data_IF_940883144085
#
_entry.id   IF_940883144085
#
_cell.length_a   1.000
_cell.length_b   1.000
_cell.length_c   1.000
_cell.angle_alpha   90.00
_cell.angle_beta   90.00
_cell.angle_gamma   90.00
#
_symmetry.space_group_name_H-M   'P 1'
#
loop_
_entity.id
_entity.type
_entity.pdbx_description
1 polymer ?
#
# COMPACT_ATOMS: atom_id res chain seq x y z
N UNK A 1 -15.30 18.65 0.32
CA UNK A 1 -14.09 18.17 0.69
C UNK A 1 -15.03 16.76 1.38
N UNK A 2 -15.92 16.10 1.82
CA UNK A 2 -15.97 15.07 2.35
C UNK A 2 -16.69 14.01 0.85
N UNK A 3 -17.51 14.94 0.41
CA UNK A 3 -17.88 14.07 -0.80
C UNK A 3 -16.93 13.99 -1.74
N UNK A 4 -15.82 14.58 -1.84
CA UNK A 4 -14.38 14.01 -2.53
C UNK A 4 -13.88 12.98 -1.33
N UNK A 5 -13.95 12.78 -0.65
CA UNK A 5 -12.76 12.00 0.13
C UNK A 5 -13.89 10.58 0.33
N UNK A 6 -15.23 10.50 0.03
CA UNK A 6 -15.79 9.28 -0.03
C UNK A 6 -15.90 8.44 -1.70
N UNK A 7 -15.87 9.87 -2.21
CA UNK A 7 -15.56 9.29 -4.00
C UNK A 7 -14.42 8.52 -4.37
N UNK A 8 -13.23 9.21 -3.60
CA UNK A 8 -11.32 8.75 -3.68
C UNK A 8 -11.65 7.45 -2.68
N UNK A 9 -12.35 7.21 -1.69
CA UNK A 9 -12.16 6.20 -0.89
C UNK A 9 -12.46 4.79 -1.63
N UNK A 10 -13.73 5.21 -1.93
CA UNK A 10 -14.65 4.13 -3.02
C UNK A 10 -13.72 3.76 -4.52
N UNK A 11 -13.51 4.46 -5.25
CA UNK A 11 -11.89 4.18 -5.72
C UNK A 11 -11.06 3.60 -5.43
N UNK A 12 -10.55 3.96 -4.05
CA UNK A 12 -9.31 3.18 -3.67
C UNK A 12 -9.56 1.76 -3.50
N UNK A 13 -10.50 1.76 -2.59
CA UNK A 13 -11.09 0.08 -1.97
C UNK A 13 -11.29 -0.40 -3.58
N UNK A 14 -11.81 -0.43 -4.52
CA UNK A 14 -11.81 -1.02 -5.83
C UNK A 14 -10.37 -1.39 -6.54
N UNK A 15 -9.60 0.03 -6.72
CA UNK A 15 -8.39 -0.39 -6.64
C UNK A 15 -7.93 -1.31 -6.31
N UNK A 16 -7.70 -1.27 -4.87
CA UNK A 16 -7.07 -2.49 -4.12
C UNK A 16 -7.76 -3.64 -4.47
N UNK A 17 -9.08 -3.99 -4.40
CA UNK A 17 -8.98 -5.33 -4.66
C UNK A 17 -8.26 -6.04 -6.16
N UNK A 18 -8.82 -5.15 -7.24
CA UNK A 18 -8.53 -5.41 -8.74
C UNK A 18 -6.78 -5.44 -8.54
N UNK A 19 -6.02 -4.71 -8.00
CA UNK A 19 -4.33 -4.85 -8.22
C UNK A 19 -4.10 -5.76 -7.54
N UNK A 20 -4.57 -6.23 -6.13
CA UNK A 20 -4.47 -7.49 -5.47
C UNK A 20 -4.29 -9.02 -6.49
N UNK A 21 -5.72 -9.04 -7.05
CA UNK A 21 -5.68 -9.80 -8.14
C UNK A 21 -4.84 -9.89 -9.41
N UNK A 22 -4.77 -8.30 -9.55
CA UNK A 22 -3.56 -8.39 -10.67
C UNK A 22 -2.28 -8.73 -10.49
N UNK A 23 -2.10 -8.43 -9.39
CA UNK A 23 -0.46 -8.90 -9.03
C UNK A 23 -0.20 -10.28 -8.78
N UNK A 24 -1.24 -10.59 -8.32
CA UNK A 24 -1.64 -12.22 -7.79
C UNK A 24 -1.51 -13.27 -8.88
N UNK A 25 -1.97 -12.86 -10.04
CA UNK A 25 -2.43 -13.54 -11.39
C UNK A 25 -1.69 -13.18 -12.56
N UNK A 26 -1.21 -12.25 -12.51
CA UNK A 26 -1.13 -11.64 -14.38
C UNK A 26 0.39 -11.13 -13.95
N UNK A 27 1.56 -11.00 -12.84
CA UNK A 27 1.87 -10.51 -13.01
C UNK A 27 3.37 -11.58 -12.44
N UNK A 28 4.37 -11.90 -13.75
CA UNK A 28 5.21 -12.87 -13.24
C UNK A 28 6.68 -12.27 -12.45
N UNK A 29 6.55 -11.46 -11.87
CA UNK A 29 8.04 -10.94 -11.73
C UNK A 29 8.33 -11.91 -10.17
N UNK A 30 9.81 -12.75 -9.75
CA UNK A 30 9.42 -12.49 -8.84
C UNK A 30 9.96 -11.50 -7.40
N UNK A 31 10.25 -10.43 -7.84
CA UNK A 31 10.09 -9.52 -6.84
C UNK A 31 8.45 -9.20 -6.53
N UNK A 32 7.60 -9.44 -7.25
CA UNK A 32 6.42 -8.66 -6.80
C UNK A 32 5.45 -9.70 -6.73
N UNK A 33 5.66 -11.49 -6.28
CA UNK A 33 5.03 -12.16 -5.89
C UNK A 33 4.99 -12.47 -4.68
N UNK A 34 5.44 -11.64 -3.64
CA UNK A 34 5.63 -12.09 -2.21
C UNK A 34 5.26 -10.35 -1.76
N UNK A 35 4.36 -9.64 -2.73
CA UNK A 35 4.11 -8.28 -2.34
C UNK A 35 2.71 -8.46 -2.46
N UNK A 36 1.92 -7.97 -1.00
CA UNK A 36 0.29 -7.52 -0.50
C UNK A 36 0.33 -6.53 -0.37
N UNK A 37 -1.05 -6.03 -1.07
CA UNK A 37 -1.42 -4.54 -0.79
C UNK A 37 -1.99 -4.26 0.50
N UNK A 38 -1.57 -3.33 1.18
CA UNK A 38 -2.31 -3.17 2.45
C UNK A 38 -3.15 -2.07 1.91
N UNK A 39 -3.16 -1.09 1.65
CA UNK A 39 -4.13 -0.10 1.31
C UNK A 39 -4.23 0.98 0.25
N UNK A 40 -5.21 1.65 -0.10
CA UNK A 40 -4.51 2.11 -1.11
C UNK A 40 -5.71 3.58 -1.00
N UNK A 41 -4.80 4.89 -1.35
CA UNK A 41 -5.03 6.53 -0.67
C UNK A 41 -5.30 7.03 -1.97
N UNK A 42 -6.54 7.26 -2.49
CA UNK A 42 -6.38 8.16 -3.96
C UNK A 42 -6.99 9.54 -3.54
N UNK A 43 -6.29 10.35 -4.41
CA UNK A 43 -6.31 12.12 -4.18
C UNK A 43 -7.48 12.09 -4.58
N UNK A 44 -8.07 13.14 -3.98
CA UNK A 44 -9.36 14.03 -4.02
C UNK A 44 -9.55 14.05 -5.71
N UNK A 45 -9.18 14.67 -6.33
CA UNK A 45 -9.13 14.56 -7.98
C UNK A 45 -8.90 13.69 -8.63
N UNK A 46 -9.10 12.30 -8.15
CA UNK A 46 -8.59 10.90 -8.35
C UNK A 46 -7.54 10.62 -9.70
N UNK A 47 -6.54 11.55 -9.95
CA UNK A 47 -5.18 12.22 -10.41
C UNK A 47 -4.10 10.99 -9.58
N UNK A 48 -3.92 10.93 -8.70
CA UNK A 48 -3.19 9.55 -7.64
C UNK A 48 -3.68 8.86 -6.96
N UNK A 49 -2.53 7.51 -6.98
CA UNK A 49 -2.67 6.86 -6.06
C UNK A 49 -1.79 6.43 -5.20
N UNK A 50 -1.65 6.69 -3.96
CA UNK A 50 -0.83 5.53 -3.02
C UNK A 50 -0.77 4.28 -2.89
N UNK A 51 -0.26 3.30 -3.13
CA UNK A 51 -0.30 1.98 -3.21
C UNK A 51 0.65 1.27 -2.30
N UNK A 52 0.16 1.25 -0.77
CA UNK A 52 0.88 0.93 0.00
C UNK A 52 1.04 -0.90 0.22
N UNK A 53 1.88 -1.13 0.11
CA UNK A 53 2.32 -2.39 0.29
C UNK A 53 3.36 -2.97 1.28
N UNK A 54 3.22 -4.59 1.34
CA UNK A 54 4.47 -5.09 2.30
C UNK A 54 4.88 -6.21 1.84
N UNK A 55 6.19 -6.89 2.13
CA UNK A 55 6.96 -7.68 1.04
C UNK A 55 6.78 -8.84 2.00
N UNK A 56 6.66 -10.23 1.92
CA UNK A 56 6.53 -11.80 2.69
C UNK A 56 8.13 -11.55 3.27
N UNK A 57 9.12 -11.26 2.75
CA UNK A 57 10.67 -11.53 2.86
C UNK A 57 11.23 -10.24 3.73
N UNK A 58 10.34 -8.92 4.21
CA UNK A 58 10.64 -7.82 4.73
C UNK A 58 11.23 -6.79 4.37
N UNK A 59 11.39 -5.97 5.18
CA UNK A 59 10.99 -4.30 4.50
C UNK A 59 12.64 -4.60 3.62
N UNK A 60 13.91 -5.30 3.75
CA UNK A 60 14.78 -5.17 3.14
C UNK A 60 14.60 -5.33 1.85
N UNK A 61 13.62 -5.49 1.48
CA UNK A 61 13.11 -5.85 -0.26
C UNK A 61 12.65 -4.92 -0.82
N UNK A 62 11.86 -3.83 -0.08
CA UNK A 62 11.16 -2.90 0.02
C UNK A 62 11.78 -1.74 -1.40
N UNK A 63 12.84 -1.76 -1.44
CA UNK A 63 13.40 -0.58 -2.41
C UNK A 63 13.49 -1.78 -4.18
N UNK A 64 13.72 -3.00 -3.79
CA UNK A 64 13.46 -3.61 -5.18
C UNK A 64 12.36 -3.83 -5.43
N UNK A 65 11.28 -4.09 -4.62
CA UNK A 65 9.95 -4.20 -4.94
C UNK A 65 9.07 -2.94 -5.73
N UNK A 66 9.29 -1.79 -5.35
CA UNK A 66 8.88 -0.47 -5.51
C UNK A 66 9.75 -0.51 -7.05
N UNK A 67 11.04 -0.70 -7.33
CA UNK A 67 11.56 -0.73 -8.82
C UNK A 67 10.53 -1.43 -9.43
N UNK A 68 10.30 -2.74 -9.14
CA UNK A 68 9.54 -3.57 -9.77
C UNK A 68 8.41 -2.95 -10.45
N UNK A 69 7.21 -2.91 -9.10
CA UNK A 69 5.56 -2.22 -9.55
C UNK A 69 6.09 -0.88 -10.00
N UNK A 70 6.92 -0.30 -9.73
CA UNK A 70 6.68 1.01 -10.96
C UNK A 70 7.21 0.76 -12.56
N UNK A 71 8.10 -0.19 -12.49
CA UNK A 71 8.19 -0.44 -14.42
C UNK A 71 6.70 -1.12 -14.87
N UNK A 72 6.36 -1.82 -13.98
CA UNK A 72 5.02 -2.50 -14.05
C UNK A 72 3.81 -1.12 -14.22
N UNK A 73 3.99 -0.24 -13.87
CA UNK A 73 2.73 0.78 -13.03
C UNK A 73 1.77 1.26 -14.82
N UNK A 74 2.49 1.07 -15.76
CA UNK A 74 2.02 1.33 -17.07
C UNK A 74 1.16 0.29 -17.39
N UNK A 75 1.50 -1.15 -16.90
CA UNK A 75 0.89 -2.14 -17.32
C UNK A 75 -0.56 -2.82 -16.61
N UNK A 76 0.07 -1.84 -15.25
CA UNK A 76 -1.48 -2.59 -14.18
C UNK A 76 -2.36 -1.53 -14.56
N UNK A 77 -1.93 -0.16 -14.91
CA UNK A 77 -2.89 1.19 -14.98
C UNK A 77 -4.22 0.87 -16.51
N UNK A 78 -3.08 -0.01 -17.34
CA UNK A 78 -3.92 -0.41 -18.56
C UNK A 78 -4.72 -1.19 -18.13
N UNK A 79 -4.55 -2.48 -16.86
CA UNK A 79 -5.22 -3.30 -17.37
C UNK A 79 -6.11 -2.88 -15.85
N UNK A 80 -6.36 -2.10 -15.14
CA UNK A 80 -7.04 -1.48 -14.59
C UNK A 80 -8.48 -0.47 -15.06
N UNK A 81 -7.82 -0.30 -16.19
CA UNK A 81 -8.61 1.00 -16.75
C UNK A 81 -9.98 -0.05 -17.51
N UNK A 82 -9.24 -1.12 -18.27
CA UNK A 82 -10.01 -2.09 -18.69
C UNK A 82 -10.92 -2.76 -18.11
N UNK A 83 -10.42 -3.29 -16.68
CA UNK A 83 -11.74 -3.87 -15.44
C UNK A 83 -12.28 -2.52 -15.09
N UNK A 84 -12.69 -1.33 -15.00
CA UNK A 84 -13.19 -0.62 -14.75
C UNK A 84 -14.22 0.40 -15.43
N UNK A 85 -13.61 0.65 -16.72
CA UNK A 85 -14.36 0.85 -17.91
C UNK A 85 -14.20 2.73 -17.41
N UNK A 86 -12.87 2.99 -16.90
CA UNK A 86 -12.84 3.94 -16.66
C UNK A 86 -11.91 4.95 -17.72
N UNK A 87 -12.26 6.24 -18.58
CA UNK A 87 -11.10 7.22 -18.69
C UNK A 87 -9.68 7.16 -18.61
N UNK A 88 -9.61 7.38 -17.32
CA UNK A 88 -8.85 7.13 -17.04
C UNK A 88 -7.95 6.87 -15.44
N UNK A 89 -7.00 6.56 -15.20
CA UNK A 89 -6.94 5.55 -14.02
C UNK A 89 -5.72 6.40 -13.05
N UNK A 90 -5.76 6.67 -11.72
CA UNK A 90 -5.01 7.32 -11.02
C UNK A 90 -3.71 6.88 -11.56
N UNK A 91 -2.50 7.69 -11.33
CA UNK A 91 -1.04 7.15 -11.53
C UNK A 91 -1.10 6.62 -10.05
N UNK A 92 -0.18 5.85 -10.05
CA UNK A 92 0.33 4.17 -8.90
C UNK A 92 1.67 4.99 -8.18
N UNK A 93 1.67 5.07 -7.82
CA UNK A 93 2.85 5.49 -6.41
C UNK A 93 3.03 4.40 -5.64
N UNK A 94 3.86 3.22 -5.65
CA UNK A 94 4.06 2.27 -4.52
C UNK A 94 4.70 2.73 -3.35
N UNK A 95 4.65 2.50 -2.19
CA UNK A 95 4.90 2.74 -0.90
C UNK A 95 5.11 1.81 -0.51
N UNK A 96 6.11 1.37 0.49
CA UNK A 96 6.12 0.30 1.44
C UNK A 96 5.14 0.78 2.58
N UNK A 97 4.15 -0.58 2.95
CA UNK A 97 3.74 0.32 4.55
C UNK A 97 4.94 -0.23 5.27
N UNK A 98 4.81 0.33 6.28
CA UNK A 98 5.88 -0.16 7.30
C UNK A 98 4.79 -0.19 8.91
N UNK A 99 3.62 0.40 8.88
CA UNK A 99 3.21 0.26 9.78
C UNK A 99 2.98 -0.72 10.77
N UNK A 100 3.01 -1.94 10.61
CA UNK A 100 3.12 -2.88 11.01
C UNK A 100 4.46 -2.90 12.16
N UNK A 101 5.54 -2.87 11.22
CA UNK A 101 7.10 -2.84 12.24
C UNK A 101 7.19 -1.03 13.23
N UNK A 102 6.39 -0.62 12.37
CA UNK A 102 6.57 0.77 13.47
C UNK A 102 5.45 0.74 14.40
N UNK A 103 4.32 0.42 14.28
CA UNK A 103 3.36 -0.44 15.40
C UNK A 103 4.19 -1.15 16.58
N UNK A 104 4.75 -2.09 15.93
CA UNK A 104 5.11 -2.75 16.92
C UNK A 104 6.34 -2.33 17.48
N UNK A 105 7.44 -0.99 17.38
CA UNK A 105 8.31 -0.67 17.97
C UNK A 105 7.51 0.32 18.86
N UNK A 106 6.50 1.11 18.43
CA UNK A 106 6.07 2.10 19.53
C UNK A 106 5.61 0.88 20.50
N UNK A 107 5.20 0.30 20.28
CA UNK A 107 4.12 -0.89 21.24
C UNK A 107 5.31 -0.96 22.22
N UNK A 108 6.73 -1.28 21.68
CA UNK A 108 7.79 -1.62 22.67
C UNK A 108 8.14 -1.11 23.50
N UNK A 109 8.07 0.46 22.39
CA UNK A 109 8.50 1.89 23.31
C UNK A 109 8.00 1.84 24.44
N UNK A 110 6.38 1.70 24.52
CA UNK A 110 5.18 1.65 25.89
C UNK A 110 5.85 0.67 26.30
N UNK A 111 5.88 -0.46 25.97
CA UNK A 111 5.61 -1.27 27.50
C UNK A 111 7.12 -1.09 28.00
N UNK A 112 8.59 -0.79 28.03
CA UNK A 112 9.61 -0.52 28.20
C UNK A 112 9.26 1.12 29.31
N UNK A 113 8.47 2.09 28.67
CA UNK A 113 8.28 2.95 29.35
C UNK A 113 7.07 2.84 31.06
N UNK A 114 6.39 2.14 30.30
CA UNK A 114 5.35 1.19 31.47
C UNK A 114 6.15 0.76 32.60
N UNK A 115 6.88 -0.22 32.27
CA UNK A 115 8.08 -1.11 33.04
C UNK A 115 9.35 -0.18 34.26
N UNK A 116 9.47 0.77 33.41
CA UNK A 116 10.26 1.99 34.04
C UNK A 116 9.63 2.56 35.15
N UNK A 117 8.53 2.89 34.76
CA UNK A 117 7.63 3.97 35.84
C UNK A 117 7.07 2.77 37.10
N UNK A 118 6.93 1.30 36.58
CA UNK A 118 6.57 0.46 38.02
C UNK A 118 7.94 0.52 38.95
N UNK A 119 9.10 0.24 38.25
CA UNK A 119 10.29 0.41 39.08
C UNK A 119 10.76 1.63 39.87
N UNK A 120 10.03 2.86 39.06
CA UNK A 120 10.12 3.95 40.09
C UNK A 120 9.25 4.55 40.46
N UNK A 121 8.35 3.68 41.15
CA UNK A 121 6.82 4.48 41.40
C UNK A 121 7.22 5.36 42.66
N UNK A 122 6.79 6.81 42.14
CA UNK A 122 6.77 7.52 43.05
C UNK A 122 5.24 8.30 43.32
#
# INVERSE_FOLDING_TARGET
MKKNSQRAQRVGDQIQRELADLLRLHVKDPRIGMVTVTAVEVSPDLSHAKIFFTHLAGKEHAETAVAALQHSAGYLRTELAHRFKLYSVPQLHFVYDDSIESGLRLSKLIDDAVAEDRKHPS
#
